data_IF_125863304756
#
_entry.id   IF_125863304756
#
_cell.length_a   1.000
_cell.length_b   1.000
_cell.length_c   1.000
_cell.angle_alpha   90.00
_cell.angle_beta   90.00
_cell.angle_gamma   90.00
#
_symmetry.space_group_name_H-M   'P 1'
#
loop_
_entity.id
_entity.type
_entity.pdbx_description
1 polymer ?
#
# COMPACT_ATOMS: atom_id res chain seq x y z
N UNK A 1 -10.71 12.00 -5.28
CA UNK A 1 -9.83 12.36 -4.15
C UNK A 1 -9.30 11.74 -2.42
N UNK A 2 -10.48 11.87 -2.55
CA UNK A 2 -10.71 10.96 -0.51
C UNK A 2 -9.89 9.87 -0.37
N UNK A 3 -10.30 8.42 -1.68
CA UNK A 3 -10.06 6.94 -2.26
C UNK A 3 -8.07 6.58 -2.24
N UNK A 4 -7.63 7.98 -2.59
CA UNK A 4 -6.58 7.55 -2.52
C UNK A 4 -5.93 7.56 -0.79
N UNK A 5 -6.56 9.05 -0.36
CA UNK A 5 -5.33 9.25 0.97
C UNK A 5 -5.84 7.76 2.02
N UNK A 6 -7.39 7.41 1.85
CA UNK A 6 -7.37 5.95 2.64
C UNK A 6 -6.63 5.15 2.47
N UNK A 7 -6.45 4.45 1.13
CA UNK A 7 -5.51 3.72 1.09
C UNK A 7 -4.11 3.86 1.25
N UNK A 8 -3.59 5.17 1.21
CA UNK A 8 -2.39 5.47 1.10
C UNK A 8 -1.82 5.26 2.93
N UNK A 9 -3.17 5.70 4.16
CA UNK A 9 -2.83 6.10 5.28
C UNK A 9 -3.14 4.39 5.39
N UNK A 10 -3.89 3.61 5.32
CA UNK A 10 -4.08 1.89 5.63
C UNK A 10 -2.55 1.14 4.79
N UNK A 11 -2.02 1.70 3.80
CA UNK A 11 -0.43 1.36 3.64
C UNK A 11 0.81 2.38 5.16
N UNK A 12 0.05 2.90 5.12
CA UNK A 12 1.28 3.26 6.27
C UNK A 12 1.52 2.73 7.56
N UNK A 13 0.20 2.74 7.95
CA UNK A 13 -0.59 1.59 9.21
C UNK A 13 -0.08 0.09 9.23
N UNK A 14 0.09 -0.27 7.69
CA UNK A 14 1.38 -1.43 7.33
C UNK A 14 2.43 -1.56 7.67
N UNK A 15 3.06 -0.64 7.13
CA UNK A 15 4.43 -0.27 7.11
C UNK A 15 4.90 -0.42 8.40
N UNK A 16 4.37 -0.20 9.75
CA UNK A 16 4.49 0.14 10.89
C UNK A 16 4.32 -1.82 11.31
N UNK A 17 4.06 -3.01 10.39
CA UNK A 17 4.06 -4.44 10.95
C UNK A 17 2.71 -4.83 11.32
N UNK A 18 1.70 -3.60 11.17
CA UNK A 18 0.13 -4.34 11.28
C UNK A 18 -0.51 -4.69 10.04
N UNK A 19 0.24 -5.85 9.47
CA UNK A 19 -0.36 -5.80 8.17
C UNK A 19 -1.70 -7.00 8.43
N UNK A 20 -2.22 -7.56 9.85
CA UNK A 20 -3.19 -8.23 10.33
C UNK A 20 -4.32 -8.03 10.88
N UNK A 21 -4.23 -6.76 11.28
CA UNK A 21 -5.40 -6.02 11.75
C UNK A 21 -6.10 -4.98 10.88
N UNK A 22 -6.26 -5.25 9.51
CA UNK A 22 -6.89 -4.20 8.32
C UNK A 22 -7.80 -4.55 8.87
N UNK A 23 -9.30 -3.90 9.21
CA UNK A 23 -10.60 -4.27 9.15
C UNK A 23 -11.42 -3.90 7.43
N UNK A 24 -10.48 -3.47 6.77
CA UNK A 24 -11.03 -3.16 5.37
C UNK A 24 -10.78 -4.24 4.78
N UNK A 25 -9.56 -4.90 4.62
CA UNK A 25 -8.80 -5.61 3.78
C UNK A 25 -8.47 -7.22 4.87
N UNK A 26 -8.36 -8.01 3.47
CA UNK A 26 -8.23 -9.61 3.81
C UNK A 26 -6.84 -9.52 3.25
N UNK A 27 -5.82 -10.33 3.83
CA UNK A 27 -4.35 -9.70 3.66
C UNK A 27 -3.69 -11.23 3.15
N UNK A 28 -3.23 -11.66 1.98
CA UNK A 28 -2.52 -13.13 1.54
C UNK A 28 -1.24 -12.84 0.49
N UNK A 29 -0.54 -13.64 1.43
CA UNK A 29 1.04 -13.76 0.61
C UNK A 29 1.10 -14.95 -0.63
N UNK A 30 0.51 -14.29 -1.62
CA UNK A 30 0.75 -15.18 -2.82
C UNK A 30 2.80 -16.06 -3.09
N UNK A 31 3.26 -14.99 -2.86
CA UNK A 31 5.26 -15.71 -2.78
C UNK A 31 5.69 -14.87 -1.74
N UNK A 32 7.46 -15.08 -1.85
CA UNK A 32 7.90 -13.55 -0.46
C UNK A 32 8.17 -12.20 -0.79
N UNK A 33 7.63 -12.24 -1.53
CA UNK A 33 7.92 -10.64 -2.12
C UNK A 33 6.28 -10.00 -2.52
N UNK A 34 5.38 -10.45 -2.70
CA UNK A 34 4.37 -9.97 -2.98
C UNK A 34 3.67 -9.98 -1.72
N UNK A 35 2.71 -8.71 -1.22
CA UNK A 35 1.36 -8.51 -0.41
C UNK A 35 -0.09 -8.24 -1.30
N UNK A 36 -1.23 -9.21 -1.03
CA UNK A 36 -2.19 -8.61 -1.99
C UNK A 36 -3.02 -8.76 -0.70
N UNK A 37 -3.85 -7.65 -1.11
CA UNK A 37 -5.06 -6.86 -0.16
C UNK A 37 -6.24 -7.00 -1.21
N UNK A 38 -7.34 -7.51 -0.80
CA UNK A 38 -8.39 -7.54 -1.38
C UNK A 38 -9.70 -7.49 -0.19
N UNK A 39 -10.55 -5.90 -0.48
CA UNK A 39 -11.64 -5.45 0.17
C UNK A 39 -12.16 -6.51 0.82
N UNK A 40 -12.75 -6.91 2.18
CA UNK A 40 -13.90 -7.29 2.75
C UNK A 40 -15.10 -7.20 2.40
N UNK A 41 -15.58 -5.94 2.21
CA UNK A 41 -16.63 -5.28 2.20
C UNK A 41 -16.86 -5.40 0.44
N UNK A 42 -17.76 -5.68 -0.02
CA UNK A 42 -18.30 -5.71 -1.54
C UNK A 42 -18.66 -3.89 -2.16
N UNK A 43 -19.24 -2.91 -1.20
CA UNK A 43 -18.93 -2.02 -2.12
C UNK A 43 -17.71 -1.19 -2.05
N UNK A 44 -16.86 -1.84 -0.95
CA UNK A 44 -15.48 -0.79 -1.51
C UNK A 44 -14.78 -1.70 -2.68
N UNK A 45 -15.17 -3.10 -2.94
CA UNK A 45 -14.80 -4.06 -3.87
C UNK A 45 -15.10 -3.72 -5.53
N UNK A 46 -15.88 -3.27 -5.18
CA UNK A 46 -16.38 -2.46 -6.46
C UNK A 46 -15.96 -0.85 -6.85
N UNK A 47 -14.77 -0.47 -6.08
CA UNK A 47 -14.34 0.59 -5.67
C UNK A 47 -12.87 0.16 -6.21
N UNK A 48 -12.62 -0.69 -5.49
CA UNK A 48 -11.01 -1.11 -5.82
C UNK A 48 -10.87 -2.47 -5.52
N UNK A 49 -10.81 -3.44 -6.79
CA UNK A 49 -10.79 -4.93 -6.71
C UNK A 49 -9.63 -5.46 -6.26
N UNK A 50 -8.30 -5.19 -5.85
CA UNK A 50 -7.11 -4.73 -5.12
C UNK A 50 -6.08 -3.79 -4.77
N UNK A 51 -5.23 -4.22 -3.95
CA UNK A 51 -3.59 -3.78 -4.11
C UNK A 51 -2.94 -4.62 -3.88
N UNK A 52 -1.83 -4.12 -4.68
CA UNK A 52 -0.64 -5.79 -4.71
C UNK A 52 0.25 -4.51 -4.06
N UNK A 53 0.98 -5.10 -3.39
CA UNK A 53 2.81 -4.70 -2.22
C UNK A 53 3.35 -5.20 -3.35
N UNK A 54 4.74 -4.71 -4.27
CA UNK A 54 5.57 -5.65 -4.04
C UNK A 54 6.99 -5.23 -3.19
N UNK A 55 6.91 -6.27 -2.55
CA UNK A 55 8.41 -6.39 -1.55
C UNK A 55 9.58 -5.90 -2.69
N UNK A 56 10.99 -5.11 -2.22
CA UNK A 56 11.85 -4.85 -2.84
C UNK A 56 12.96 -6.37 -2.31
N UNK A 57 13.84 -6.52 -3.50
CA UNK A 57 14.78 -7.96 -2.74
C UNK A 57 15.53 -7.59 -1.48
N UNK A 58 15.62 -6.30 -1.38
CA UNK A 58 16.13 -5.79 0.10
C UNK A 58 15.13 -5.47 1.53
N UNK A 59 15.67 -6.22 2.62
CA UNK A 59 14.13 -6.04 3.26
C UNK A 59 13.52 -5.37 3.82
N UNK A 60 12.77 -4.92 4.46
CA UNK A 60 11.95 -3.55 4.68
C UNK A 60 11.90 -2.56 3.15
N UNK A 61 11.94 -2.82 2.53
CA UNK A 61 11.89 -1.75 1.22
C UNK A 61 11.00 -2.51 0.38
N UNK A 62 9.97 -1.54 -0.38
CA UNK A 62 8.63 -1.76 -1.34
C UNK A 62 9.89 -0.83 -2.36
N UNK A 63 8.75 -1.71 -3.44
CA UNK A 63 9.46 -1.79 -4.91
C UNK A 63 8.05 -0.88 -5.32
N UNK A 64 7.18 -1.56 -5.68
CA UNK A 64 5.82 -0.68 -6.22
C UNK A 64 4.82 -1.07 -5.39
N UNK A 65 3.34 -0.17 -5.19
CA UNK A 65 1.89 -0.08 -5.08
C UNK A 65 1.52 -0.32 -6.37
N UNK A 66 0.42 -1.36 -6.77
CA UNK A 66 -0.41 -1.42 -7.73
C UNK A 66 -1.75 -1.27 -7.34
N UNK A 67 -2.77 -0.18 -7.65
CA UNK A 67 -4.03 -0.36 -7.06
C UNK A 67 -4.90 -0.83 -8.43
N UNK A 68 -5.76 -1.56 -8.14
CA UNK A 68 -6.91 -2.38 -9.46
C UNK A 68 -8.01 -1.30 -9.05
N UNK A 69 -8.85 -0.78 -9.98
CA UNK A 69 -10.01 0.31 -9.50
C UNK A 69 -10.96 -0.90 -10.23
N UNK A 70 -10.80 -1.56 -10.93
CA UNK A 70 -12.02 -2.20 -12.15
C UNK A 70 -11.09 -2.78 -13.11
N UNK A 71 -11.78 -2.90 -14.68
CA UNK A 71 -11.34 -3.72 -15.59
C UNK A 71 -11.03 -2.08 -16.34
N UNK A 72 -9.17 -2.65 -16.09
CA UNK A 72 -8.44 -1.22 -17.33
C UNK A 72 -8.02 0.17 -16.33
N UNK A 73 -8.46 -0.01 -14.93
CA UNK A 73 -8.06 1.08 -14.28
C UNK A 73 -7.59 0.84 -13.31
N UNK A 74 -6.01 1.20 -13.22
CA UNK A 74 -5.00 0.76 -12.83
C UNK A 74 -4.14 1.80 -12.67
N UNK A 75 -3.68 2.13 -10.96
CA UNK A 75 -2.89 3.56 -10.37
C UNK A 75 -1.66 2.62 -9.93
N UNK A 76 -0.03 3.02 -10.85
CA UNK A 76 1.21 2.25 -10.28
C UNK A 76 1.98 3.18 -9.39
N UNK A 77 2.27 2.67 -8.18
CA UNK A 77 3.35 3.60 -8.07
C UNK A 77 4.40 3.06 -7.40
N UNK A 78 5.29 3.61 -7.83
CA UNK A 78 6.74 3.05 -8.18
C UNK A 78 8.18 3.97 -7.18
N UNK A 79 9.00 3.30 -6.43
CA UNK A 79 9.73 3.60 -5.44
C UNK A 79 11.05 3.95 -5.72
N UNK A 80 11.93 4.89 -6.52
CA UNK A 80 12.91 4.53 -6.59
C UNK A 80 14.53 5.31 -5.47
N UNK A 81 15.05 5.22 -5.20
CA UNK A 81 16.38 6.36 -4.69
C UNK A 81 15.73 5.58 -2.74
N UNK A 82 15.47 4.56 -2.41
CA UNK A 82 14.72 4.05 -1.50
C UNK A 82 16.13 4.10 -0.30
N UNK A 83 16.10 4.50 1.06
CA UNK A 83 16.87 4.56 1.63
C UNK A 83 16.13 4.19 2.84
N UNK A 84 16.86 3.19 3.78
CA UNK A 84 16.12 2.21 4.45
C UNK A 84 15.88 2.78 5.92
N UNK A 85 15.38 3.16 6.75
CA UNK A 85 15.04 4.02 8.14
C UNK A 85 16.17 5.57 8.31
N UNK A 86 16.19 5.87 7.01
CA UNK A 86 16.89 7.07 7.23
C UNK A 86 15.70 8.52 7.81
N UNK A 87 16.57 9.08 8.64
CA UNK A 87 15.47 9.74 9.90
C UNK A 87 15.57 10.99 8.31
N UNK A 88 13.78 11.65 8.69
CA UNK A 88 13.22 12.59 7.60
C UNK A 88 13.11 13.67 8.76
N UNK A 89 13.46 14.81 8.65
CA UNK A 89 13.97 16.00 9.19
C UNK A 89 12.12 16.67 9.65
N UNK A 90 11.43 16.34 10.80
CA UNK A 90 10.01 16.91 11.21
C UNK A 90 9.50 18.55 10.08
N UNK A 91 10.57 19.00 9.68
CA UNK A 91 10.14 20.08 8.84
C UNK A 91 9.62 19.97 7.81
N UNK A 92 9.87 18.80 6.90
CA UNK A 92 9.58 17.85 5.68
C UNK A 92 7.65 17.98 5.81
N UNK A 93 7.26 18.39 7.13
CA UNK A 93 6.03 17.61 7.06
C UNK A 93 5.05 18.80 7.67
N UNK A 94 5.35 19.93 7.20
CA UNK A 94 4.84 21.44 7.52
C UNK A 94 3.72 21.63 6.81
N UNK A 95 2.66 21.21 7.08
CA UNK A 95 1.38 22.18 5.73
C UNK A 95 1.80 23.21 5.05
N UNK A 96 1.73 23.93 3.79
CA UNK A 96 1.82 24.76 3.46
C UNK A 96 -0.02 25.37 3.04
#
# INVERSE_FOLDING_TARGET
>A
LALHQVVLTEISSWLDGRFTENELFSVSFPDSSTVLLAPKDQAFANLIEKIELKLADQQGLLDRVTIIEGPGATTVMSFSNRVLNQNIPTTSFTQR
#
